data_IF_923179075907
#
_entry.id   IF_923179075907
#
_cell.length_a   1.000
_cell.length_b   1.000
_cell.length_c   1.000
_cell.angle_alpha   90.00
_cell.angle_beta   90.00
_cell.angle_gamma   90.00
#
_symmetry.space_group_name_H-M   'P 1'
#
loop_
_entity.id
_entity.type
_entity.pdbx_description
1 polymer ?
#
# COMPACT_ATOMS: atom_id res chain seq x y z
N UNK A 1 17.25 -14.71 17.15
CA UNK A 1 16.09 -14.61 17.70
C UNK A 1 15.88 -14.38 18.84
N UNK A 2 16.22 -15.52 19.86
CA UNK A 2 16.34 -16.55 21.00
C UNK A 2 17.27 -15.59 21.67
N UNK A 3 18.39 -14.92 20.98
CA UNK A 3 19.27 -14.18 21.79
C UNK A 3 18.96 -12.86 22.09
N UNK A 4 18.07 -12.43 21.40
CA UNK A 4 17.45 -10.77 21.41
C UNK A 4 16.64 -10.93 22.46
N UNK A 5 16.05 -11.83 23.08
CA UNK A 5 14.65 -12.65 23.67
C UNK A 5 15.20 -11.91 25.50
N UNK A 6 16.53 -12.34 25.44
CA UNK A 6 17.05 -11.52 26.86
C UNK A 6 16.60 -9.84 26.93
N UNK A 7 16.96 -9.38 25.86
CA UNK A 7 16.64 -7.70 25.74
C UNK A 7 18.31 -7.25 26.16
N UNK A 8 19.58 -8.34 26.65
CA UNK A 8 20.67 -7.59 26.92
C UNK A 8 21.62 -7.40 25.52
N UNK A 9 21.72 -7.86 24.62
CA UNK A 9 21.86 -7.37 23.11
C UNK A 9 21.41 -6.28 22.50
N UNK A 10 20.05 -5.59 22.66
CA UNK A 10 19.47 -4.74 22.76
C UNK A 10 20.04 -3.73 23.47
N UNK A 11 20.11 -4.16 24.79
CA UNK A 11 20.66 -2.81 25.94
C UNK A 11 22.56 -2.83 25.20
N UNK A 12 23.23 -3.54 24.94
CA UNK A 12 24.43 -3.52 24.22
C UNK A 12 24.42 -2.46 23.23
N UNK A 13 23.39 -3.17 21.90
CA UNK A 13 23.44 -2.24 20.94
C UNK A 13 23.48 -0.62 20.75
N UNK A 14 22.30 -0.49 21.73
CA UNK A 14 22.02 1.01 22.39
C UNK A 14 22.97 1.75 23.07
N UNK A 15 23.90 0.59 23.80
CA UNK A 15 24.91 1.49 24.12
C UNK A 15 26.64 1.85 23.35
N UNK A 16 26.31 0.74 22.20
CA UNK A 16 27.32 0.97 21.38
C UNK A 16 27.27 2.62 20.98
N UNK A 17 26.08 2.89 20.25
CA UNK A 17 25.43 3.86 19.93
C UNK A 17 25.17 5.59 20.43
N UNK A 18 25.77 5.17 21.86
CA UNK A 18 25.68 6.49 23.13
C UNK A 18 24.13 6.94 23.36
N UNK A 19 23.39 5.96 23.20
CA UNK A 19 22.01 6.10 23.69
C UNK A 19 21.83 5.53 25.28
N UNK A 20 22.63 4.74 26.10
CA UNK A 20 23.00 4.44 27.38
C UNK A 20 23.95 4.58 27.82
N UNK A 21 24.12 5.26 29.22
CA UNK A 21 25.61 5.33 29.52
C UNK A 21 26.13 4.42 30.46
N UNK A 22 24.85 3.60 30.94
CA UNK A 22 25.12 2.68 32.41
C UNK A 22 24.31 1.31 32.08
N UNK A 23 24.99 1.08 30.75
CA UNK A 23 24.38 -0.47 30.56
C UNK A 23 25.04 -1.74 30.99
N UNK A 24 26.50 -1.41 32.21
CA UNK A 24 26.68 -2.55 32.58
C UNK A 24 26.35 -2.80 34.12
N UNK A 25 25.75 -1.94 34.16
CA UNK A 25 25.34 -1.68 35.84
C UNK A 25 23.66 -2.29 35.88
N UNK A 26 23.16 -2.22 34.78
CA UNK A 26 21.73 -2.25 34.68
C UNK A 26 21.30 -3.71 34.01
N UNK A 27 21.74 -3.98 33.34
CA UNK A 27 22.03 -5.28 32.43
C UNK A 27 22.22 -6.42 32.63
N UNK A 28 21.82 -7.32 32.66
CA UNK A 28 22.19 -8.98 33.25
C UNK A 28 21.99 -9.54 31.45
N UNK A 29 23.04 -10.51 31.66
CA UNK A 29 22.62 -11.64 30.65
C UNK A 29 22.18 -12.71 31.07
N UNK A 30 21.31 -13.19 31.85
CA UNK A 30 20.54 -14.09 32.27
C UNK A 30 19.32 -14.62 31.90
N UNK A 31 18.70 -15.80 31.88
CA UNK A 31 17.37 -16.10 31.04
C UNK A 31 16.28 -16.16 31.90
N UNK A 32 16.67 -15.39 32.68
CA UNK A 32 15.32 -15.60 34.16
C UNK A 32 14.37 -14.33 33.56
N UNK A 33 13.08 -15.14 33.44
CA UNK A 33 11.87 -13.70 33.52
C UNK A 33 12.14 -12.72 33.62
N UNK A 34 12.64 -12.50 35.15
CA UNK A 34 12.92 -10.99 36.04
C UNK A 34 13.67 -10.50 35.74
N UNK A 35 15.04 -11.03 34.78
CA UNK A 35 15.81 -9.99 33.98
C UNK A 35 15.19 -10.06 33.10
N UNK A 36 15.06 -11.12 32.39
CA UNK A 36 14.62 -9.97 30.92
C UNK A 36 13.65 -8.89 30.89
N UNK A 37 12.85 -8.68 31.73
CA UNK A 37 11.38 -7.99 32.22
C UNK A 37 12.62 -6.75 33.16
N UNK A 38 12.94 -6.69 33.44
CA UNK A 38 14.16 -5.82 33.83
C UNK A 38 14.73 -5.20 32.57
N UNK A 39 15.21 -5.72 32.15
CA UNK A 39 16.02 -5.26 30.91
C UNK A 39 15.12 -4.54 30.19
N UNK A 40 14.23 -5.13 29.69
CA UNK A 40 13.22 -4.56 28.64
C UNK A 40 12.59 -3.20 29.37
N UNK A 41 12.66 -3.04 30.47
CA UNK A 41 11.85 -1.93 31.46
C UNK A 41 13.02 -0.78 31.00
N UNK A 42 14.23 -1.14 31.25
CA UNK A 42 15.71 0.19 30.77
C UNK A 42 15.63 0.10 29.96
N UNK A 43 15.37 -0.84 29.09
CA UNK A 43 15.26 -0.40 27.16
C UNK A 43 14.21 0.63 27.07
N UNK A 44 12.90 0.71 27.82
CA UNK A 44 11.85 1.15 27.30
C UNK A 44 12.34 3.02 27.50
N UNK A 45 12.92 3.02 28.86
CA UNK A 45 12.94 4.10 29.64
C UNK A 45 14.17 4.78 28.90
N UNK A 46 15.12 3.93 28.62
CA UNK A 46 15.94 4.43 27.41
C UNK A 46 15.94 5.21 26.48
N UNK A 47 14.89 4.23 25.18
CA UNK A 47 14.05 4.81 24.17
C UNK A 47 13.30 5.71 24.25
N UNK A 48 12.18 5.81 25.39
CA UNK A 48 11.49 7.05 26.15
C UNK A 48 12.30 8.39 25.91
N UNK A 49 13.30 8.64 25.88
CA UNK A 49 14.42 9.73 26.34
C UNK A 49 15.05 9.68 25.16
N UNK A 50 15.30 8.68 24.32
CA UNK A 50 15.72 8.86 22.58
C UNK A 50 14.60 9.46 21.45
N UNK A 51 13.56 9.19 21.96
CA UNK A 51 11.98 9.15 20.77
C UNK A 51 11.81 10.12 20.35
N UNK A 52 12.29 11.27 20.85
CA UNK A 52 12.10 12.29 19.99
C UNK A 52 13.31 12.52 18.98
N UNK A 53 14.21 11.90 19.05
CA UNK A 53 15.70 12.14 18.12
C UNK A 53 15.46 10.99 17.49
N UNK A 54 15.55 9.53 17.49
CA UNK A 54 15.03 8.14 16.63
C UNK A 54 13.80 8.46 16.22
N UNK A 55 12.89 8.74 17.15
CA UNK A 55 11.51 8.59 16.27
C UNK A 55 10.71 6.93 16.64
N UNK A 56 11.52 6.01 17.53
CA UNK A 56 11.61 4.80 17.73
C UNK A 56 10.61 4.91 19.16
N UNK A 57 10.05 4.01 19.18
CA UNK A 57 9.50 3.26 20.89
C UNK A 57 8.85 2.06 20.73
N UNK A 58 9.46 1.31 22.19
CA UNK A 58 8.87 -0.22 22.21
C UNK A 58 8.07 -0.39 22.97
N UNK A 59 7.09 -0.63 22.61
CA UNK A 59 5.37 -1.23 22.76
C UNK A 59 5.65 -2.27 23.77
N UNK A 60 4.44 -2.13 24.92
CA UNK A 60 4.50 -3.66 25.52
C UNK A 60 3.65 -4.85 24.61
N UNK A 61 3.39 -4.69 23.57
CA UNK A 61 3.23 -6.01 22.71
C UNK A 61 4.23 -6.72 22.22
N UNK A 62 5.34 -5.46 21.83
CA UNK A 62 6.50 -5.60 21.05
C UNK A 62 6.85 -6.40 21.85
N UNK A 63 7.44 -5.93 23.15
CA UNK A 63 8.27 -6.54 24.46
C UNK A 63 7.57 -7.86 24.48
N UNK A 64 6.62 -8.19 25.09
CA UNK A 64 5.82 -9.61 25.11
C UNK A 64 6.60 -9.94 24.00
N UNK A 65 6.11 -9.84 22.13
CA UNK A 65 6.07 -10.59 21.13
C UNK A 65 7.63 -11.27 21.00
N UNK A 66 8.73 -10.09 21.49
CA UNK A 66 10.13 -10.31 21.44
C UNK A 66 10.52 -11.57 22.87
N UNK A 67 10.17 -10.98 23.79
CA UNK A 67 10.44 -11.90 24.64
C UNK A 67 10.04 -13.22 24.96
N UNK A 68 9.10 -13.18 23.68
CA UNK A 68 8.33 -15.04 23.46
C UNK A 68 9.13 -15.43 22.58
N UNK A 69 10.16 -15.11 21.85
CA UNK A 69 10.51 -15.39 20.62
C UNK A 69 9.80 -15.38 18.87
N UNK A 70 8.78 -14.75 19.46
CA UNK A 70 8.03 -14.79 17.95
C UNK A 70 9.15 -14.23 16.90
N UNK A 71 8.67 -14.91 15.65
CA UNK A 71 9.55 -15.14 14.11
C UNK A 71 9.44 -13.78 13.66
N UNK A 72 10.43 -12.84 14.04
CA UNK A 72 10.64 -11.80 12.74
C UNK A 72 10.09 -10.60 14.23
N UNK A 73 10.11 -10.48 15.07
CA UNK A 73 9.59 -9.21 16.30
C UNK A 73 10.53 -9.07 16.34
N UNK A 74 11.86 -9.28 16.88
CA UNK A 74 13.22 -8.88 17.22
C UNK A 74 13.83 -8.25 15.88
N UNK A 75 13.99 -8.74 14.71
CA UNK A 75 14.59 -8.32 13.18
C UNK A 75 13.49 -6.88 13.15
N UNK A 76 12.25 -6.99 13.49
CA UNK A 76 11.23 -5.44 12.89
C UNK A 76 11.38 -4.90 13.85
N UNK A 77 12.12 -4.93 14.90
CA UNK A 77 12.80 -3.81 16.14
C UNK A 77 13.98 -3.34 15.69
N UNK A 78 14.95 -4.46 15.16
CA UNK A 78 16.28 -3.60 14.88
C UNK A 78 16.21 -2.95 13.38
N UNK A 79 15.17 -3.23 12.36
CA UNK A 79 14.96 -2.73 11.15
C UNK A 79 14.51 -1.32 11.37
N UNK A 80 13.28 -0.68 12.50
CA UNK A 80 12.94 0.03 12.59
C UNK A 80 14.14 0.73 13.69
N UNK A 81 14.70 0.38 14.97
CA UNK A 81 15.90 1.10 15.14
C UNK A 81 17.34 1.52 14.32
N UNK A 82 17.67 0.62 13.66
CA UNK A 82 18.31 1.13 12.27
C UNK A 82 18.07 2.35 11.64
N UNK A 83 16.76 2.41 11.11
CA UNK A 83 15.64 3.26 10.16
C UNK A 83 16.15 4.62 11.00
N UNK A 84 15.60 4.64 12.34
CA UNK A 84 15.63 5.88 13.29
C UNK A 84 17.44 6.03 13.71
N UNK A 85 18.28 5.19 13.72
CA UNK A 85 19.90 5.77 13.80
C UNK A 85 20.16 6.58 12.41
N UNK A 86 19.76 5.16 11.30
CA UNK A 86 20.48 6.30 10.34
C UNK A 86 19.80 7.46 9.93
N UNK A 87 18.46 8.03 10.15
CA UNK A 87 18.03 9.00 9.95
C UNK A 87 18.78 10.36 11.20
N UNK A 88 18.53 10.14 12.52
CA UNK A 88 19.27 10.38 13.39
C UNK A 88 21.09 11.03 13.00
N UNK A 89 21.61 9.80 12.04
CA UNK A 89 22.75 9.41 11.71
C UNK A 89 23.29 10.50 10.95
N UNK A 90 22.22 10.90 10.10
CA UNK A 90 22.47 12.32 9.37
C UNK A 90 22.73 13.73 10.00
N UNK A 91 21.78 13.48 11.01
CA UNK A 91 21.77 14.94 12.00
C UNK A 91 23.39 14.74 12.95
N UNK A 92 23.35 13.40 13.14
CA UNK A 92 24.79 12.96 14.80
C UNK A 92 26.28 13.32 14.00
N UNK A 93 26.31 12.34 12.71
CA UNK A 93 27.88 12.24 11.69
C UNK A 93 28.03 13.68 11.63
N UNK A 94 27.79 14.23 12.13
CA UNK A 94 28.08 15.61 11.08
C UNK A 94 28.45 16.79 12.63
N UNK A 95 28.10 16.05 13.77
CA UNK A 95 28.14 16.45 15.19
C UNK A 95 29.55 16.40 16.10
N UNK A 96 30.34 15.09 15.39
CA UNK A 96 31.47 14.63 15.91
C UNK A 96 32.39 15.54 15.23
N UNK A 97 32.51 16.18 13.77
CA UNK A 97 33.08 16.60 12.74
C UNK A 97 32.95 17.88 12.61
N UNK A 98 31.84 18.74 12.99
CA UNK A 98 31.59 20.01 12.58
C UNK A 98 32.13 20.86 14.29
N UNK A 99 33.21 20.94 14.52
CA UNK A 99 33.73 22.44 15.14
C UNK A 99 34.97 22.87 14.64
N UNK A 100 35.04 22.96 12.89
CA UNK A 100 35.41 23.35 12.24
C UNK A 100 35.17 23.26 10.83
N UNK A 101 33.78 24.34 10.70
CA UNK A 101 33.59 24.87 9.06
C UNK A 101 32.85 26.19 8.92
N UNK A 102 32.95 27.36 9.06
CA UNK A 102 32.62 28.67 9.00
C UNK A 102 31.42 28.03 7.72
N UNK A 103 30.43 28.90 7.89
CA UNK A 103 29.30 29.48 6.90
C UNK A 103 30.13 28.66 5.42
N UNK A 104 28.74 28.41 4.26
CA UNK A 104 29.17 28.37 2.90
C UNK A 104 28.18 27.67 2.47
N UNK A 105 27.08 28.32 1.50
CA UNK A 105 26.27 27.80 0.47
C UNK A 105 25.71 26.60 0.04
N UNK A 106 24.77 25.77 0.06
CA UNK A 106 24.19 24.86 -0.58
C UNK A 106 24.39 24.81 -1.69
N UNK A 107 25.62 23.81 -1.98
CA UNK A 107 26.61 23.21 -2.77
C UNK A 107 25.39 22.00 -3.13
N UNK A 108 25.32 21.66 -4.45
CA UNK A 108 24.69 20.10 -5.09
C UNK A 108 25.89 19.42 -4.19
N UNK A 109 24.58 18.11 -3.83
CA UNK A 109 25.47 16.88 -2.97
C UNK A 109 26.53 16.43 -4.50
N UNK A 110 27.83 16.30 -4.07
CA UNK A 110 28.52 15.70 -4.61
C UNK A 110 28.55 14.12 -4.90
N UNK A 111 28.25 13.74 -6.02
CA UNK A 111 28.06 12.54 -6.50
C UNK A 111 29.77 11.67 -5.98
N UNK A 112 29.09 10.94 -5.27
CA UNK A 112 30.76 10.27 -5.43
C UNK A 112 30.65 9.86 -6.65
N UNK A 113 32.29 9.96 -7.03
CA UNK A 113 32.72 9.47 -8.00
C UNK A 113 33.11 7.97 -7.83
N UNK A 114 32.03 7.16 -8.40
CA UNK A 114 32.08 5.55 -8.09
C UNK A 114 33.57 5.18 -9.34
N UNK A 115 34.23 4.17 -8.66
CA UNK A 115 35.54 3.80 -9.50
C UNK A 115 34.63 3.31 -11.13
N UNK A 116 35.57 3.71 -11.99
CA UNK A 116 34.66 3.63 -13.07
C UNK A 116 34.64 2.18 -14.01
N UNK A 117 35.34 1.06 -13.01
CA UNK A 117 34.81 -0.10 -13.24
C UNK A 117 33.31 -0.93 -12.33
N UNK A 118 33.28 -0.19 -11.00
CA UNK A 118 31.95 -0.03 -10.43
C UNK A 118 30.78 0.37 -11.48
N UNK A 119 31.06 1.38 -11.65
CA UNK A 119 30.23 2.39 -12.87
C UNK A 119 29.61 1.24 -14.19
N UNK A 120 30.49 1.04 -14.58
CA UNK A 120 30.50 0.36 -15.98
C UNK A 120 30.08 -1.31 -15.28
N UNK A 121 30.10 -1.66 -13.66
CA UNK A 121 29.21 -2.93 -13.82
C UNK A 121 28.23 -2.83 -12.78
N UNK A 122 27.49 -1.51 -12.71
CA UNK A 122 26.43 -0.72 -12.38
C UNK A 122 25.50 -0.51 -13.60
N UNK A 123 25.84 -0.13 -14.93
CA UNK A 123 25.23 -0.23 -15.98
C UNK A 123 25.53 -1.12 -16.86
N UNK A 124 26.60 -1.91 -16.70
CA UNK A 124 26.34 -3.21 -17.49
C UNK A 124 25.08 -4.15 -17.00
N UNK A 125 24.97 -4.25 -15.60
CA UNK A 125 24.28 -5.38 -15.06
C UNK A 125 23.10 -5.02 -14.66
N UNK A 126 23.13 -4.03 -13.80
CA UNK A 126 21.97 -3.40 -12.66
C UNK A 126 20.86 -2.51 -14.06
N UNK A 127 21.07 -1.53 -14.89
CA UNK A 127 20.37 -1.02 -15.43
C UNK A 127 19.66 -1.53 -16.31
N UNK A 128 19.83 -2.86 -17.36
CA UNK A 128 18.75 -3.87 -18.11
C UNK A 128 17.95 -4.27 -17.13
N UNK A 129 18.03 -4.75 -15.74
CA UNK A 129 17.32 -5.30 -14.98
C UNK A 129 16.69 -4.36 -14.01
N UNK A 130 16.69 -2.90 -14.60
CA UNK A 130 15.61 -1.91 -14.17
C UNK A 130 14.45 -1.82 -14.70
N UNK A 131 14.65 -2.03 -16.23
CA UNK A 131 13.46 -1.72 -17.54
C UNK A 131 12.16 -2.01 -16.01
N UNK A 132 11.99 -1.07 -15.80
CA UNK A 132 10.23 -0.72 -15.41
C UNK A 132 9.43 -1.31 -16.58
N UNK A 133 8.63 -2.53 -16.36
CA UNK A 133 7.81 -3.63 -17.58
C UNK A 133 7.62 -1.84 -18.31
N UNK A 134 7.45 -1.68 -19.45
CA UNK A 134 6.83 -0.97 -20.15
C UNK A 134 4.88 -1.32 -19.87
N UNK A 135 4.88 -2.40 -19.60
CA UNK A 135 3.79 -2.84 -19.26
C UNK A 135 2.81 -2.26 -18.30
N UNK A 136 3.84 -1.78 -17.10
CA UNK A 136 2.91 -1.17 -15.46
C UNK A 136 2.72 -0.05 -16.50
N UNK A 137 3.71 0.81 -17.05
CA UNK A 137 3.31 2.15 -17.61
C UNK A 137 2.33 2.47 -18.19
N UNK A 138 1.94 1.34 -19.13
CA UNK A 138 0.88 1.14 -20.42
C UNK A 138 -0.54 0.83 -19.03
N UNK A 139 -0.06 -0.21 -18.45
CA UNK A 139 -1.32 -0.11 -17.75
C UNK A 139 -1.84 1.08 -16.97
N UNK A 140 -0.64 2.21 -16.03
CA UNK A 140 -0.94 3.23 -15.38
C UNK A 140 -1.59 4.55 -15.89
N UNK A 141 -1.48 4.54 -17.66
CA UNK A 141 -1.78 5.96 -17.95
C UNK A 141 -2.87 5.69 -19.38
N UNK A 142 -2.90 4.30 -19.54
CA UNK A 142 -3.54 4.19 -21.03
C UNK A 142 -4.82 3.52 -20.66
N UNK A 143 -4.81 2.24 -19.49
CA UNK A 143 -5.98 1.72 -19.20
C UNK A 143 -7.03 2.78 -18.86
N UNK A 144 -7.14 3.68 -18.53
CA UNK A 144 -8.32 5.03 -17.91
C UNK A 144 -9.24 4.92 -18.92
N UNK A 145 -8.25 5.35 -19.99
CA UNK A 145 -8.56 5.96 -21.34
C UNK A 145 -9.36 4.93 -22.38
N UNK A 146 -8.87 3.49 -22.45
CA UNK A 146 -9.17 2.64 -23.08
C UNK A 146 -10.81 1.98 -22.49
N UNK A 147 -10.74 2.10 -20.83
CA UNK A 147 -11.81 1.86 -20.19
C UNK A 147 -13.35 2.63 -20.76
N UNK A 148 -12.82 3.97 -20.62
CA UNK A 148 -13.57 4.85 -20.61
C UNK A 148 -14.20 4.70 -22.19
N UNK A 149 -13.31 4.80 -23.24
CA UNK A 149 -13.88 4.40 -24.67
C UNK A 149 -14.72 3.39 -24.70
N UNK A 150 -14.52 1.86 -23.93
CA UNK A 150 -15.07 0.42 -23.55
C UNK A 150 -16.79 1.27 -23.23
N UNK A 151 -16.91 1.92 -22.29
CA UNK A 151 -18.04 2.61 -21.38
C UNK A 151 -18.76 3.17 -22.59
N UNK A 152 -18.27 4.02 -23.09
CA UNK A 152 -18.93 4.80 -24.49
C UNK A 152 -19.47 4.21 -25.01
N UNK A 153 -18.31 3.38 -26.07
CA UNK A 153 -19.48 2.32 -26.68
C UNK A 153 -20.03 1.24 -26.58
N UNK A 154 -20.60 0.75 -25.08
CA UNK A 154 -21.12 -0.06 -24.68
C UNK A 154 -22.73 0.70 -24.26
N UNK A 155 -22.36 2.16 -24.47
CA UNK A 155 -23.91 2.76 -23.39
C UNK A 155 -24.82 3.09 -24.54
N UNK A 156 -23.49 3.67 -26.47
CA UNK A 156 -24.31 3.69 -27.18
C UNK A 156 -24.72 2.43 -27.49
N UNK A 157 -24.24 1.37 -27.73
CA UNK A 157 -24.92 0.34 -28.37
C UNK A 157 -26.36 -0.37 -27.20
N UNK A 158 -26.61 0.37 -26.52
CA UNK A 158 -27.66 -0.22 -25.69
C UNK A 158 -28.51 1.05 -25.69
N UNK A 159 -28.10 2.27 -25.44
CA UNK A 159 -29.24 3.14 -26.49
C UNK A 159 -29.82 2.66 -27.89
N UNK A 160 -28.74 2.24 -28.72
CA UNK A 160 -29.32 1.55 -30.11
C UNK A 160 -29.95 0.38 -29.55
N UNK A 161 -30.00 -0.50 -28.65
CA UNK A 161 -31.02 -1.68 -28.61
C UNK A 161 -31.74 -1.53 -28.06
N UNK A 162 -32.54 -0.31 -27.11
CA UNK A 162 -33.47 0.06 -26.59
C UNK A 162 -33.92 0.90 -27.80
N UNK A 163 -33.96 1.47 -28.69
CA UNK A 163 -34.59 2.01 -29.56
C UNK A 163 -34.65 1.19 -30.73
N UNK A 164 -34.43 0.05 -30.96
CA UNK A 164 -34.89 -0.53 -31.63
C UNK A 164 -35.80 -1.71 -31.07
N UNK A 165 -35.84 -2.26 -30.03
CA UNK A 165 -37.02 -2.70 -29.25
C UNK A 165 -37.73 -2.14 -28.93
N UNK A 166 -37.89 -0.54 -28.57
CA UNK A 166 -39.21 0.20 -28.84
C UNK A 166 -39.91 0.53 -30.03
N UNK A 167 -39.14 0.52 -31.17
CA UNK A 167 -39.62 0.26 -32.28
C UNK A 167 -40.56 -1.11 -32.47
N UNK A 168 -39.68 -2.43 -32.32
CA UNK A 168 -40.48 -3.46 -32.53
C UNK A 168 -41.38 -3.31 -31.66
N UNK A 169 -41.80 -3.12 -30.01
CA UNK A 169 -42.73 -2.87 -29.40
C UNK A 169 -43.96 -2.13 -30.03
N UNK A 170 -43.72 -1.15 -30.48
CA UNK A 170 -44.51 -0.08 -31.38
C UNK A 170 -45.49 -0.81 -32.73
N UNK A 171 -44.33 -1.47 -33.34
CA UNK A 171 -44.98 -2.30 -34.45
C UNK A 171 -45.76 -3.32 -34.06
N UNK A 172 -45.21 -4.36 -33.18
CA UNK A 172 -46.17 -5.45 -32.82
C UNK A 172 -47.67 -4.42 -32.12
N UNK A 173 -47.64 -4.05 -31.19
CA UNK A 173 -48.60 -2.88 -30.67
C UNK A 173 -50.05 -2.65 -31.70
N UNK A 174 -49.40 -2.15 -33.04
CA UNK A 174 -49.77 -1.24 -33.94
C UNK A 174 -50.24 -2.43 -34.43
N UNK A 175 -49.75 -3.63 -34.87
CA UNK A 175 -50.49 -5.13 -35.47
C UNK A 175 -51.46 -5.55 -34.40
N UNK A 176 -51.16 -5.79 -33.38
CA UNK A 176 -52.54 -6.21 -32.54
C UNK A 176 -53.25 -5.39 -32.09
N UNK A 177 -53.38 -4.15 -32.35
CA UNK A 177 -54.77 -3.00 -32.64
C UNK A 177 -55.35 -3.42 -33.70
N UNK A 178 -54.52 -3.37 -35.19
CA UNK A 178 -55.25 -3.78 -36.14
C UNK A 178 -56.00 -5.29 -35.88
N UNK A 179 -55.27 -5.94 -35.36
CA UNK A 179 -56.09 -7.80 -35.44
C UNK A 179 -57.16 -7.37 -34.58
N UNK A 180 -57.75 -6.94 -33.39
CA UNK A 180 -58.27 -6.37 -32.37
C UNK A 180 -59.56 -5.44 -33.12
N UNK A 181 -59.24 -4.76 -33.94
CA UNK A 181 -60.54 -3.90 -34.48
C UNK A 181 -60.83 -4.30 -35.43
N UNK A 182 -60.38 -5.34 -35.81
CA UNK A 182 -60.77 -6.56 -37.17
C UNK A 182 -62.01 -7.81 -36.83
N UNK A 183 -61.42 -8.18 -35.43
CA UNK A 183 -62.22 -8.95 -34.64
C UNK A 183 -63.64 -8.73 -33.88
N UNK A 184 -63.08 -7.13 -33.63
CA UNK A 184 -64.74 -6.63 -32.97
C UNK A 184 -65.95 -6.16 -34.33
N UNK A 185 -64.80 -5.70 -35.35
CA UNK A 185 -65.76 -5.76 -36.81
C UNK A 185 -66.51 -7.24 -37.27
N UNK A 186 -65.81 -7.99 -36.86
CA UNK A 186 -66.26 -9.87 -37.64
C UNK A 186 -67.71 -9.35 -36.50
N UNK A 187 -67.04 -10.04 -34.86
CA UNK A 187 -67.75 -9.74 -34.09
C UNK A 187 -69.18 -9.31 -33.88
N UNK A 188 -69.47 -7.99 -34.61
CA UNK A 188 -70.45 -6.86 -34.55
C UNK A 188 -71.41 -7.70 -35.46
N UNK A 189 -70.42 -7.74 -36.99
CA UNK A 189 -71.20 -8.41 -37.96
C UNK A 189 -72.13 -9.51 -37.94
N UNK A 190 -71.57 -10.41 -36.63
CA UNK A 190 -72.06 -11.75 -36.87
C UNK A 190 -73.12 -11.81 -35.36
N UNK A 191 -73.09 -10.85 -34.64
CA UNK A 191 -74.23 -9.91 -33.65
C UNK A 191 -75.57 -9.76 -34.91
N UNK A 192 -75.49 -8.64 -35.76
CA UNK A 192 -76.05 -7.80 -36.30
C UNK A 192 -76.85 -8.96 -37.47
N UNK A 193 -76.58 -9.94 -38.28
CA UNK A 193 -76.69 -10.85 -38.31
C UNK A 193 -77.57 -11.92 -38.12
N UNK A 194 -77.63 -12.38 -36.68
CA UNK A 194 -78.06 -12.83 -35.64
C UNK A 194 -79.01 -12.41 -35.43
N UNK A 195 -79.17 -11.00 -34.89
CA UNK A 195 -80.60 -10.15 -35.18
C UNK A 195 -81.35 -10.38 -36.25
N UNK A 196 -81.08 -9.83 -37.12
CA UNK A 196 -81.73 -10.10 -38.45
C UNK A 196 -82.04 -11.01 -39.37
N UNK A 197 -81.84 -12.49 -38.40
CA UNK A 197 -82.59 -13.32 -38.47
C UNK A 197 -83.81 -14.29 -37.59
N UNK A 198 -83.66 -13.10 -36.56
CA UNK A 198 -85.11 -13.21 -35.52
C UNK A 198 -86.47 -12.54 -35.94
N UNK A 199 -86.22 -11.64 -36.87
CA UNK A 199 -87.48 -11.16 -37.70
C UNK A 199 -88.06 -11.75 -39.02
#
# INVERSE_FOLDING_TARGET
>A
EVDFANGFLLGELLHKHGLLDDFRQHFVDENSYSAQSANFAHLKAALRGSANTLGVSLRDEQVREIMGGDRGSSLRFLFQLRKGLEKAGTSATRSASAAQRKEETILPRSRQQNDPVQEHFYDSRLKPLKRTEKRVAYELHAKPFVDEELRQKMSVAESFARDLEAKRCKNQAFRDSRLSTMRDGRATKERVKAEGQEQ
#
